data_IF_686965418560
#
_entry.id   IF_686965418560
#
_cell.length_a   1.000
_cell.length_b   1.000
_cell.length_c   1.000
_cell.angle_alpha   90.00
_cell.angle_beta   90.00
_cell.angle_gamma   90.00
#
_symmetry.space_group_name_H-M   'P 1'
#
loop_
_entity.id
_entity.type
_entity.pdbx_description
1 polymer ?
#
# COMPACT_ATOMS: atom_id res chain seq x y z
N UNK A 1 -7.52 -22.88 -21.71
CA UNK A 1 -7.42 -21.35 -22.35
C UNK A 1 -6.52 -20.36 -21.10
N UNK A 2 -5.59 -20.41 -22.09
CA UNK A 2 -4.15 -19.75 -20.98
C UNK A 2 -4.81 -18.37 -20.57
N UNK A 3 -4.81 -17.78 -19.41
CA UNK A 3 -5.05 -16.88 -18.25
C UNK A 3 -3.89 -15.61 -18.91
N UNK A 4 -3.75 -15.23 -20.30
CA UNK A 4 -2.36 -14.31 -20.22
C UNK A 4 -2.33 -13.51 -19.04
N UNK A 5 -1.37 -13.29 -18.86
CA UNK A 5 -1.08 -12.55 -17.09
C UNK A 5 -0.77 -11.46 -17.45
N UNK A 6 -1.54 -10.15 -17.21
CA UNK A 6 -1.50 -8.67 -17.13
C UNK A 6 -0.80 -7.78 -16.20
N UNK A 7 -0.29 -8.91 -15.09
CA UNK A 7 0.35 -8.71 -13.99
C UNK A 7 1.35 -7.65 -14.10
N UNK A 8 2.42 -7.97 -15.46
CA UNK A 8 3.65 -7.36 -15.69
C UNK A 8 2.95 -5.74 -16.43
N UNK A 9 2.31 -5.55 -16.91
CA UNK A 9 1.87 -4.38 -17.66
C UNK A 9 1.16 -3.60 -16.02
N UNK A 10 0.17 -4.22 -15.71
CA UNK A 10 -0.10 -3.86 -14.26
C UNK A 10 0.52 -2.82 -12.79
N UNK A 11 1.91 -4.37 -13.08
CA UNK A 11 2.96 -4.00 -11.86
C UNK A 11 3.93 -2.16 -12.32
N UNK A 12 4.16 -2.01 -13.71
CA UNK A 12 4.63 -1.07 -15.08
C UNK A 12 3.46 0.42 -14.57
N UNK A 13 2.20 0.08 -14.68
CA UNK A 13 1.75 1.41 -14.44
C UNK A 13 1.57 1.49 -12.84
N UNK A 14 1.20 0.36 -11.79
CA UNK A 14 1.27 0.76 -10.79
C UNK A 14 3.10 1.75 -10.35
N UNK A 15 3.98 1.39 -10.84
CA UNK A 15 5.46 1.60 -10.30
C UNK A 15 5.22 2.90 -11.15
N UNK A 16 4.33 3.90 -12.02
CA UNK A 16 4.60 4.78 -12.96
C UNK A 16 3.66 5.95 -11.68
N UNK A 17 2.74 5.59 -11.38
CA UNK A 17 1.88 6.14 -10.64
C UNK A 17 2.05 6.16 -9.44
N UNK A 18 3.40 5.64 -8.63
CA UNK A 18 4.00 5.74 -7.37
C UNK A 18 4.90 7.28 -7.26
N UNK A 19 5.54 6.72 -9.04
CA UNK A 19 6.98 7.62 -8.81
C UNK A 19 6.16 8.79 -9.20
N UNK A 20 5.29 9.70 -10.19
CA UNK A 20 4.51 10.54 -10.11
C UNK A 20 3.65 11.14 -9.45
N UNK A 21 3.24 10.60 -8.19
CA UNK A 21 2.96 10.93 -6.67
C UNK A 21 4.43 11.28 -6.23
N UNK A 22 5.17 11.27 -6.99
CA UNK A 22 6.45 11.42 -5.42
C UNK A 22 6.71 10.59 -4.33
N UNK A 23 6.15 9.46 -4.46
CA UNK A 23 6.61 8.22 -3.42
C UNK A 23 7.75 7.81 -2.89
N UNK A 24 8.54 7.58 -2.43
CA UNK A 24 9.63 6.59 -2.28
C UNK A 24 9.34 5.32 -2.83
N UNK A 25 10.22 4.69 -3.73
CA UNK A 25 10.21 3.79 -4.01
C UNK A 25 11.09 2.83 -3.32
N UNK A 26 10.36 2.02 -2.76
CA UNK A 26 10.92 0.80 -1.95
C UNK A 26 11.90 -0.30 -2.33
N UNK A 27 11.33 -1.91 -1.93
CA UNK A 27 11.57 -3.09 -2.65
C UNK A 27 10.66 -3.22 -3.32
N UNK A 28 11.26 -3.76 -4.92
CA UNK A 28 10.05 -4.02 -5.69
C UNK A 28 10.01 -5.18 -6.43
N UNK A 29 9.14 -6.47 -6.50
CA UNK A 29 9.21 -7.54 -7.24
C UNK A 29 8.33 -7.66 -7.98
N UNK A 30 7.75 -8.86 -8.75
CA UNK A 30 6.81 -9.31 -9.71
C UNK A 30 5.59 -8.90 -9.22
N UNK A 31 5.14 -9.43 -8.07
CA UNK A 31 3.90 -9.41 -7.39
C UNK A 31 3.81 -8.69 -6.36
N UNK A 32 5.04 -7.67 -5.85
CA UNK A 32 4.76 -6.90 -4.43
C UNK A 32 5.70 -5.49 -5.11
N UNK A 33 5.01 -4.48 -4.92
CA UNK A 33 5.88 -2.91 -4.47
C UNK A 33 5.45 -1.98 -3.21
N UNK A 34 6.35 -2.35 -2.94
CA UNK A 34 6.74 -1.53 -1.65
C UNK A 34 7.11 0.26 -1.38
N UNK A 35 6.56 1.40 -0.94
CA UNK A 35 6.54 2.57 -1.20
C UNK A 35 6.25 3.57 0.12
N UNK A 36 6.73 4.35 0.14
CA UNK A 36 6.21 5.00 1.11
C UNK A 36 5.93 6.46 1.03
N UNK A 37 5.57 7.86 1.61
CA UNK A 37 5.38 9.29 1.91
C UNK A 37 6.74 9.57 2.46
N UNK A 38 7.41 11.00 2.06
CA UNK A 38 7.82 11.46 3.04
C UNK A 38 7.35 11.19 4.22
N UNK A 39 6.18 12.40 4.89
CA UNK A 39 5.58 12.60 5.72
C UNK A 39 5.65 11.27 6.79
N UNK A 40 5.82 9.95 6.46
CA UNK A 40 5.62 8.74 6.88
C UNK A 40 6.72 8.22 7.11
N UNK A 41 7.87 8.82 6.84
CA UNK A 41 9.39 8.29 7.21
C UNK A 41 9.70 8.49 8.41
N UNK A 42 9.32 7.63 9.33
CA UNK A 42 9.75 7.22 10.71
C UNK A 42 10.80 6.14 10.59
N UNK A 43 12.38 6.48 10.15
CA UNK A 43 13.45 5.65 9.96
C UNK A 43 13.73 5.70 11.33
N UNK A 44 13.85 3.87 11.83
CA UNK A 44 14.33 3.73 12.86
C UNK A 44 15.88 4.31 13.02
N UNK A 45 16.24 4.89 13.69
CA UNK A 45 17.77 5.43 14.12
C UNK A 45 19.12 5.05 13.81
N UNK A 46 19.06 3.82 12.88
CA UNK A 46 20.31 2.83 12.80
C UNK A 46 20.42 2.53 11.21
N UNK A 47 19.73 3.00 10.15
CA UNK A 47 19.91 3.31 8.79
C UNK A 47 20.27 4.27 8.01
N UNK A 48 20.95 5.04 7.14
CA UNK A 48 20.89 5.47 6.24
C UNK A 48 21.41 4.52 5.54
N UNK A 49 21.01 5.20 4.49
CA UNK A 49 21.02 4.67 2.49
C UNK A 49 20.14 3.55 2.12
N UNK A 50 19.48 3.43 1.11
CA UNK A 50 18.92 2.59 0.50
C UNK A 50 17.48 1.63 0.93
N UNK A 51 16.15 2.25 0.12
CA UNK A 51 15.23 1.45 0.18
C UNK A 51 14.85 -0.23 0.02
N UNK A 52 16.17 -0.51 0.04
CA UNK A 52 16.23 -1.81 -0.31
C UNK A 52 15.75 -2.72 0.81
N UNK A 53 16.28 -1.68 2.24
CA UNK A 53 16.58 -2.71 3.61
C UNK A 53 15.73 -1.60 4.74
N UNK A 54 15.21 -0.59 4.22
CA UNK A 54 14.56 0.25 5.25
C UNK A 54 13.67 -0.31 6.40
N UNK A 55 13.98 -0.28 7.51
CA UNK A 55 13.86 -0.09 8.81
C UNK A 55 12.46 0.87 9.12
N UNK A 56 12.21 1.03 7.84
CA UNK A 56 10.52 2.20 8.03
C UNK A 56 9.46 1.52 8.68
N UNK A 57 8.68 2.82 9.69
CA UNK A 57 8.03 2.28 10.56
C UNK A 57 6.68 1.94 10.00
N UNK A 58 6.65 2.88 8.64
CA UNK A 58 5.06 2.60 7.70
C UNK A 58 5.96 2.41 6.86
N UNK A 59 4.85 1.30 6.17
CA UNK A 59 5.34 0.72 4.50
C UNK A 59 3.88 0.53 4.01
N UNK A 60 4.02 1.39 2.76
CA UNK A 60 2.89 0.92 1.52
C UNK A 60 2.92 -0.21 0.99
N UNK A 61 2.41 -1.22 0.55
CA UNK A 61 2.30 -2.42 -0.18
C UNK A 61 1.31 -2.43 -1.42
N UNK A 62 2.12 -2.55 -2.46
CA UNK A 62 0.82 -3.27 -3.48
C UNK A 62 0.95 -4.41 -3.70
N UNK A 63 0.15 -5.63 -3.28
CA UNK A 63 0.10 -6.73 -3.93
C UNK A 63 -0.28 -6.82 -5.03
N UNK A 64 0.29 -7.48 -5.83
CA UNK A 64 -0.45 -8.09 -7.49
C UNK A 64 -0.37 -8.96 -7.74
N UNK A 65 -0.58 -9.86 -7.00
CA UNK A 65 -1.57 -11.48 -7.88
C UNK A 65 -3.08 -11.07 -8.54
N UNK A 66 -2.94 -12.43 -8.96
CA UNK A 66 -3.70 -12.83 -9.79
C UNK A 66 -5.43 -12.77 -9.07
N UNK A 67 -4.82 -13.21 -7.90
CA UNK A 67 -6.07 -13.25 -6.47
C UNK A 67 -6.29 -12.12 -6.07
N UNK A 68 -5.41 -10.96 -6.00
CA UNK A 68 -5.27 -9.85 -5.39
C UNK A 68 -4.41 -8.45 -5.76
N UNK A 69 -5.18 -7.82 -6.39
CA UNK A 69 -4.38 -6.51 -7.05
C UNK A 69 -5.17 -5.43 -5.66
N UNK A 70 -4.15 -5.51 -4.83
CA UNK A 70 -4.79 -4.51 -3.29
C UNK A 70 -3.71 -3.75 -2.55
N UNK A 71 -3.68 -2.71 -2.31
CA UNK A 71 -3.00 -1.55 -1.68
C UNK A 71 -3.12 -1.64 -0.34
N UNK A 72 -2.04 -1.91 0.82
CA UNK A 72 -1.80 -2.36 1.95
C UNK A 72 -0.68 -1.34 2.46
N UNK A 73 -0.98 -0.59 4.07
CA UNK A 73 -0.33 0.24 4.61
C UNK A 73 -0.05 -0.64 6.43
N UNK A 74 1.42 -1.14 6.36
CA UNK A 74 1.92 -1.65 7.43
C UNK A 74 2.61 -0.54 8.77
N UNK A 75 2.59 -1.06 9.61
CA UNK A 75 2.88 -0.96 10.66
C UNK A 75 4.15 -2.03 10.65
N UNK A 76 5.45 -1.95 10.28
CA UNK A 76 6.68 -3.23 10.34
C UNK A 76 7.06 -2.98 11.73
N UNK A 77 8.38 -3.33 11.92
CA UNK A 77 8.47 -4.29 13.29
C UNK A 77 9.16 -3.31 13.88
N UNK A 78 9.78 -2.05 13.28
CA UNK A 78 10.13 -0.52 13.81
C UNK A 78 11.24 -1.29 15.24
N UNK A 79 11.68 0.51 16.03
CA UNK A 79 12.16 0.31 17.24
C UNK A 79 10.67 0.11 18.15
N UNK A 80 10.88 -0.50 18.72
CA UNK A 80 9.59 -1.16 19.87
C UNK A 80 8.90 0.20 20.32
N UNK A 81 8.89 0.81 20.62
CA UNK A 81 8.53 2.30 21.50
C UNK A 81 7.63 3.32 20.30
N UNK A 82 8.56 3.18 19.28
CA UNK A 82 7.63 4.18 17.68
C UNK A 82 6.63 3.16 17.49
N UNK A 83 6.98 1.37 17.17
CA UNK A 83 5.92 0.47 16.80
C UNK A 83 4.74 0.92 17.89
N UNK A 84 5.36 0.72 18.91
CA UNK A 84 3.83 0.51 20.17
C UNK A 84 3.11 2.10 20.17
N UNK A 85 4.18 3.53 20.27
CA UNK A 85 2.92 4.32 19.72
C UNK A 85 2.20 4.43 18.64
N UNK A 86 2.26 3.69 17.59
CA UNK A 86 2.02 3.45 16.25
C UNK A 86 1.15 2.83 16.21
N UNK A 87 0.54 2.39 17.07
CA UNK A 87 -0.01 0.99 16.79
C UNK A 87 -1.19 0.93 18.33
N UNK A 88 -0.55 2.31 19.09
CA UNK A 88 -1.65 3.05 20.07
C UNK A 88 -2.34 3.63 19.77
N UNK A 89 -1.89 4.68 18.42
CA UNK A 89 -3.01 5.64 17.70
C UNK A 89 -3.47 5.06 17.03
N UNK A 90 -3.31 3.17 15.65
CA UNK A 90 -4.12 2.99 15.57
C UNK A 90 -5.52 2.41 16.28
N UNK A 91 -5.22 2.15 17.52
CA UNK A 91 -6.24 1.49 18.57
C UNK A 91 -7.13 2.65 18.94
N UNK A 92 -6.88 3.97 19.77
CA UNK A 92 -7.53 4.97 19.62
C UNK A 92 -8.58 5.19 18.81
N UNK A 93 -8.30 5.08 17.36
CA UNK A 93 -8.96 5.78 16.38
C UNK A 93 -9.51 4.45 15.25
N UNK A 94 -9.32 3.45 15.46
CA UNK A 94 -9.65 2.35 14.44
C UNK A 94 -11.51 2.41 14.75
N UNK A 95 -12.23 2.95 15.80
CA UNK A 95 -13.39 3.01 16.13
C UNK A 95 -14.35 4.20 14.56
N UNK A 96 -13.64 5.33 14.31
CA UNK A 96 -13.87 6.59 14.01
C UNK A 96 -14.91 6.30 12.25
N UNK A 97 -15.79 6.92 12.31
CA UNK A 97 -15.93 6.46 11.14
C UNK A 97 -15.29 6.73 9.32
N UNK A 98 -14.76 7.91 9.25
CA UNK A 98 -13.52 8.21 8.54
C UNK A 98 -12.57 6.63 8.71
N UNK A 99 -11.73 6.42 9.70
CA UNK A 99 -10.76 5.32 9.57
C UNK A 99 -11.49 3.85 9.11
N UNK A 100 -13.08 3.69 9.64
CA UNK A 100 -13.31 2.39 9.58
C UNK A 100 -13.70 2.16 8.10
N UNK A 101 -13.86 3.43 7.78
CA UNK A 101 -13.92 2.87 5.96
C UNK A 101 -12.23 3.16 4.91
N UNK A 102 -11.72 3.25 5.46
CA UNK A 102 -10.70 3.40 5.08
C UNK A 102 -9.56 1.84 5.56
N UNK A 103 -9.60 1.46 6.83
CA UNK A 103 -8.82 0.52 7.55
C UNK A 103 -8.70 -1.03 7.48
N UNK A 104 -10.02 -1.00 7.00
CA UNK A 104 -10.65 -2.72 7.29
C UNK A 104 -10.31 -2.91 8.70
N UNK A 105 -10.66 -3.97 9.09
CA UNK A 105 -10.29 -4.84 10.63
C UNK A 105 -8.89 -4.94 10.15
N UNK A 106 -7.67 -4.61 11.19
CA UNK A 106 -7.12 -4.98 11.30
C UNK A 106 -6.95 -6.72 11.87
N UNK A 107 -6.13 -7.50 10.48
CA UNK A 107 -6.39 -9.04 10.16
C UNK A 107 -4.82 -8.80 10.91
N UNK A 108 -4.26 -9.53 12.25
CA UNK A 108 -3.29 -10.31 12.25
C UNK A 108 -2.52 -10.88 11.14
N UNK A 109 -1.39 -10.92 11.10
CA UNK A 109 -0.30 -11.97 10.46
C UNK A 109 -0.60 -11.31 8.57
N UNK A 110 0.41 -10.24 8.66
CA UNK A 110 1.12 -10.49 7.11
C UNK A 110 2.39 -11.42 7.34
N UNK A 111 2.68 -11.39 8.69
CA UNK A 111 3.96 -12.27 9.55
C UNK A 111 3.76 -11.94 10.77
N UNK A 112 4.39 -11.99 11.48
CA UNK A 112 4.33 -12.33 13.14
C UNK A 112 5.20 -10.69 13.24
N UNK A 113 5.34 -10.21 12.50
CA UNK A 113 6.27 -9.30 12.51
C UNK A 113 6.12 -7.34 12.02
N UNK A 114 4.94 -7.67 10.99
CA UNK A 114 3.96 -6.29 10.52
C UNK A 114 2.40 -6.63 10.70
N UNK A 115 1.89 -5.48 11.29
CA UNK A 115 0.78 -5.07 11.39
C UNK A 115 0.09 -4.69 9.99
N UNK A 116 -1.52 -5.33 9.58
CA UNK A 116 -1.40 -4.72 8.31
C UNK A 116 -2.33 -3.10 9.05
N UNK A 117 -2.50 -2.32 8.92
CA UNK A 117 -3.41 -1.62 9.32
C UNK A 117 -4.52 -0.73 8.12
N UNK A 118 -4.00 -1.05 7.21
CA UNK A 118 -4.94 -0.63 6.02
C UNK A 118 -4.96 -1.01 4.88
N UNK A 119 -6.18 -1.81 3.82
CA UNK A 119 -6.46 -2.35 2.92
C UNK A 119 -7.61 -1.59 1.87
N UNK A 120 -6.87 -1.61 0.91
CA UNK A 120 -8.19 -1.49 -0.22
C UNK A 120 -7.87 -2.49 -1.53
N UNK A 121 -8.99 -2.36 -2.13
CA UNK A 121 -8.85 -3.81 -3.63
C UNK A 121 -8.52 -2.80 -4.64
N UNK A 122 -7.25 -2.47 -5.64
CA UNK A 122 -6.96 -1.97 -6.56
C UNK A 122 -7.96 -2.27 -7.97
N UNK A 123 -8.07 -3.61 -8.12
CA UNK A 123 -8.72 -3.95 -9.28
C UNK A 123 -9.66 -5.73 -8.58
N UNK A 124 -10.90 -6.04 -9.02
CA UNK A 124 -11.33 -7.54 -9.03
C UNK A 124 -11.42 -7.67 -10.56
N UNK A 125 -11.29 -9.39 -9.91
CA UNK A 125 -11.59 -10.59 -11.38
C UNK A 125 -12.46 -9.89 -12.38
N UNK A 126 -13.53 -9.72 -11.29
CA UNK A 126 -15.34 -9.18 -12.39
C UNK A 126 -14.76 -8.38 -12.94
N UNK A 127 -14.18 -7.07 -12.79
CA UNK A 127 -14.02 -6.05 -13.42
C UNK A 127 -13.63 -6.02 -15.11
N UNK A 128 -13.13 -7.59 -15.26
CA UNK A 128 -12.18 -7.85 -16.54
C UNK A 128 -12.96 -8.48 -17.29
N UNK A 129 -14.19 -8.73 -17.25
CA UNK A 129 -14.97 -9.47 -17.92
C UNK A 129 -14.80 -9.02 -19.72
N UNK A 130 -13.82 -9.14 -20.47
CA UNK A 130 -13.58 -9.27 -21.69
C UNK A 130 -12.47 -10.16 -22.09
N UNK A 131 -12.47 -10.83 -23.16
CA UNK A 131 -11.39 -11.86 -23.89
C UNK A 131 -10.81 -10.84 -24.75
N UNK A 132 -10.94 -10.01 -25.21
CA UNK A 132 -9.88 -8.76 -25.36
C UNK A 132 -8.51 -8.51 -24.34
N UNK A 133 -7.50 -9.26 -24.79
CA UNK A 133 -6.34 -8.88 -24.19
C UNK A 133 -5.62 -7.11 -23.51
N UNK A 134 -5.79 -6.58 -25.17
CA UNK A 134 -5.62 -4.79 -25.08
C UNK A 134 -7.01 -4.12 -24.47
N UNK A 135 -7.99 -4.68 -24.48
CA UNK A 135 -9.23 -4.11 -23.54
C UNK A 135 -8.78 -4.26 -22.06
N UNK A 136 -8.82 -5.52 -22.10
CA UNK A 136 -8.11 -6.08 -20.32
C UNK A 136 -7.37 -5.16 -19.74
N UNK A 137 -6.43 -4.67 -20.50
CA UNK A 137 -5.11 -3.81 -19.80
C UNK A 137 -5.88 -2.74 -19.82
N UNK A 138 -6.18 -2.37 -20.88
CA UNK A 138 -6.76 -0.64 -20.62
C UNK A 138 -7.38 -0.66 -19.54
N UNK A 139 -8.77 -1.37 -19.72
CA UNK A 139 -9.68 -1.45 -18.54
C UNK A 139 -9.14 -1.13 -16.77
N UNK A 140 -8.09 -2.88 -17.04
CA UNK A 140 -7.34 -2.67 -15.70
C UNK A 140 -6.25 -1.70 -15.18
N UNK A 141 -5.74 -0.66 -15.93
CA UNK A 141 -5.33 0.10 -15.94
C UNK A 141 -5.70 1.54 -15.00
N UNK A 142 -7.00 1.73 -16.62
CA UNK A 142 -8.16 2.67 -15.28
C UNK A 142 -8.70 2.55 -14.33
N UNK A 143 -8.85 1.29 -13.71
CA UNK A 143 -9.68 0.97 -12.79
C UNK A 143 -8.36 1.54 -11.54
N UNK A 144 -6.84 0.55 -11.50
CA UNK A 144 -6.07 0.98 -10.77
C UNK A 144 -5.37 2.37 -10.75
N UNK A 145 -6.21 3.06 -11.85
CA UNK A 145 -5.40 4.46 -11.85
C UNK A 145 -6.15 5.30 -11.00
N UNK A 146 -7.48 5.37 -11.17
CA UNK A 146 -8.41 5.53 -10.07
C UNK A 146 -8.98 5.39 -9.29
N UNK A 147 -8.40 4.02 -9.00
CA UNK A 147 -8.16 3.98 -7.04
C UNK A 147 -7.29 4.34 -6.57
N UNK A 148 -5.74 4.37 -7.09
CA UNK A 148 -4.39 4.93 -6.63
C UNK A 148 -4.72 6.44 -6.25
N UNK A 149 -5.03 7.12 -7.60
CA UNK A 149 -5.23 8.86 -7.04
C UNK A 149 -6.22 9.14 -6.05
N UNK A 150 -7.86 8.35 -6.08
CA UNK A 150 -8.28 8.34 -5.11
C UNK A 150 -7.60 8.62 -3.74
N UNK A 151 -7.15 6.86 -3.77
CA UNK A 151 -6.21 6.85 -2.40
C UNK A 151 -4.87 7.92 -2.29
N UNK A 152 -4.09 8.53 -3.08
CA UNK A 152 -3.62 9.65 -3.21
C UNK A 152 -4.11 10.94 -2.44
N UNK A 153 -5.08 10.56 -2.99
CA UNK A 153 -5.95 12.32 -2.71
C UNK A 153 -6.71 12.41 -1.50
N UNK A 154 -6.95 11.45 -0.98
CA UNK A 154 -7.98 11.54 0.40
C UNK A 154 -7.21 10.07 1.52
N UNK A 155 -7.04 9.30 1.51
CA UNK A 155 -6.41 8.35 2.16
C UNK A 155 -5.15 8.70 2.86
N UNK A 156 -4.23 8.86 1.84
CA UNK A 156 -2.82 9.59 2.24
C UNK A 156 -2.38 10.68 2.88
N UNK A 157 -3.24 11.74 2.73
CA UNK A 157 -3.62 13.20 3.97
C UNK A 157 -4.16 12.67 5.44
N UNK A 158 -5.04 11.75 5.09
CA UNK A 158 -5.63 11.17 6.35
C UNK A 158 -5.00 10.65 7.45
N UNK A 159 -3.81 9.65 6.54
CA UNK A 159 -2.89 8.90 7.20
C UNK A 159 -1.68 9.76 7.42
N UNK A 160 -1.30 10.47 6.73
CA UNK A 160 -0.51 11.71 7.39
C UNK A 160 -1.05 12.43 8.73
N UNK A 161 -1.80 12.65 8.79
CA UNK A 161 -2.34 13.65 9.77
C UNK A 161 -2.28 13.09 11.04
N UNK A 162 -2.96 11.27 11.04
CA UNK A 162 -3.26 10.19 11.99
C UNK A 162 -1.69 10.03 12.56
N UNK A 163 -0.53 9.65 11.59
CA UNK A 163 0.47 8.87 12.01
C UNK A 163 1.59 10.26 11.74
N UNK A 164 1.82 11.41 11.25
CA UNK A 164 2.65 12.08 11.50
C UNK A 164 3.33 12.73 12.69
N UNK A 165 2.07 12.57 13.59
CA UNK A 165 2.42 13.23 14.89
C UNK A 165 3.11 12.39 15.64
N UNK A 166 3.77 11.25 14.96
CA UNK A 166 4.75 10.60 15.55
C UNK A 166 6.56 10.96 15.56
N UNK A 167 6.66 11.85 14.56
CA UNK A 167 7.69 12.48 14.50
C UNK A 167 8.61 13.41 15.16
#
# INVERSE_FOLDING_TARGET
MDLIDIRGEINQHVRLLINNANFRLGRCGDSRIRFTSDNMTLADSKGGALLINSRRLFVFECELRQDAYTLQLLISRGEKHNRERALKVYYDHRNTVELAWVYGIASNAVDRHNTRIYKIKLLEDSELQTNDYGERVNRAKGLVGERFNHFIQKDVPELERLFGVLQ
#
